data_IF_408551418153
#
_entry.id   IF_408551418153
#
_cell.length_a   1.000
_cell.length_b   1.000
_cell.length_c   1.000
_cell.angle_alpha   90.00
_cell.angle_beta   90.00
_cell.angle_gamma   90.00
#
_symmetry.space_group_name_H-M   'P 1'
#
loop_
_entity.id
_entity.type
_entity.pdbx_description
1 polymer ?
#
# COMPACT_ATOMS: atom_id res chain seq x y z
N UNK A 1 3.89 7.09 -6.17
CA UNK A 1 3.92 5.80 -7.38
C UNK A 1 4.72 6.35 -8.49
N UNK A 2 5.86 5.98 -8.71
CA UNK A 2 6.40 6.39 -9.86
C UNK A 2 6.00 5.50 -10.83
N UNK A 3 6.02 6.08 -12.41
CA UNK A 3 5.74 5.78 -13.90
C UNK A 3 7.10 4.72 -14.20
N UNK A 4 7.22 3.34 -14.23
CA UNK A 4 8.04 2.69 -14.89
C UNK A 4 7.36 2.51 -16.51
N UNK A 5 8.00 3.07 -17.65
CA UNK A 5 7.88 2.45 -18.46
C UNK A 5 8.78 1.26 -19.01
N UNK A 6 7.76 0.24 -20.14
CA UNK A 6 7.79 -1.27 -20.13
C UNK A 6 7.99 -1.00 -21.70
N UNK A 7 8.95 -1.85 -22.35
CA UNK A 7 8.68 -2.14 -23.63
C UNK A 7 7.74 -2.86 -24.18
N UNK A 8 6.91 -2.62 -24.93
CA UNK A 8 6.45 -3.58 -25.91
C UNK A 8 4.86 -2.86 -25.30
N UNK A 9 4.77 -1.63 -24.13
CA UNK A 9 3.52 -1.03 -23.72
C UNK A 9 3.56 0.21 -23.30
N UNK A 10 3.15 0.86 -24.85
CA UNK A 10 2.97 2.26 -25.18
C UNK A 10 3.96 2.56 -26.38
N UNK A 11 4.28 3.98 -26.54
CA UNK A 11 5.00 4.46 -28.06
C UNK A 11 5.90 4.56 -27.69
N UNK A 12 6.64 4.05 -26.69
CA UNK A 12 8.00 4.53 -26.76
C UNK A 12 9.45 3.70 -27.18
N UNK A 13 8.89 3.90 -28.52
CA UNK A 13 10.16 2.98 -29.39
C UNK A 13 10.71 3.82 -29.96
N UNK A 14 12.40 4.28 -30.01
CA UNK A 14 13.54 4.30 -29.65
C UNK A 14 13.19 4.80 -31.71
N UNK A 15 12.20 5.59 -32.24
CA UNK A 15 12.36 5.68 -34.04
C UNK A 15 13.47 6.50 -34.59
N UNK A 16 14.25 6.03 -35.03
CA UNK A 16 15.29 6.16 -35.69
C UNK A 16 14.64 6.62 -37.62
N UNK A 17 14.78 7.82 -37.36
CA UNK A 17 14.40 8.47 -39.00
C UNK A 17 15.24 7.49 -40.45
N UNK A 18 14.61 7.61 -41.29
CA UNK A 18 15.28 6.91 -42.99
C UNK A 18 15.98 8.33 -43.41
N UNK A 19 17.37 8.06 -42.87
CA UNK A 19 18.73 8.79 -43.80
C UNK A 19 18.89 9.27 -42.43
N UNK A 20 18.64 9.20 -41.35
CA UNK A 20 19.40 9.43 -39.90
C UNK A 20 20.82 9.35 -39.90
N UNK A 21 21.80 10.12 -39.63
CA UNK A 21 23.44 9.91 -39.26
C UNK A 21 23.39 9.17 -38.44
N UNK A 22 24.08 7.90 -37.83
CA UNK A 22 24.29 7.20 -36.55
C UNK A 22 25.52 6.80 -36.33
N UNK A 23 26.29 6.89 -35.57
CA UNK A 23 27.55 5.97 -35.02
C UNK A 23 27.49 4.63 -34.88
N UNK A 24 27.76 3.35 -35.23
CA UNK A 24 27.81 2.01 -34.67
C UNK A 24 29.12 1.79 -33.97
N UNK A 25 29.00 1.34 -32.90
CA UNK A 25 29.99 0.73 -32.21
C UNK A 25 29.88 -0.78 -32.15
N UNK A 26 31.02 -1.85 -32.80
CA UNK A 26 31.32 -3.19 -33.23
C UNK A 26 31.82 -3.50 -31.92
N UNK A 27 31.45 -4.78 -31.63
CA UNK A 27 32.11 -5.72 -30.74
C UNK A 27 33.22 -6.49 -31.72
N UNK A 28 34.66 -6.65 -31.37
CA UNK A 28 35.55 -7.06 -32.21
C UNK A 28 35.95 -8.48 -32.50
N UNK A 29 35.12 -9.12 -31.71
CA UNK A 29 34.79 -10.45 -32.07
C UNK A 29 33.97 -10.92 -32.69
N UNK A 30 32.54 -10.70 -32.74
CA UNK A 30 31.41 -11.06 -33.18
C UNK A 30 31.25 -10.21 -34.17
N UNK A 31 31.34 -8.89 -34.16
CA UNK A 31 31.32 -7.93 -35.57
C UNK A 31 29.60 -7.48 -35.47
N UNK A 32 28.74 -7.72 -34.28
CA UNK A 32 28.03 -7.35 -33.52
C UNK A 32 27.62 -5.93 -33.09
N UNK A 33 26.61 -5.18 -33.73
CA UNK A 33 26.30 -3.74 -33.17
C UNK A 33 25.84 -3.57 -31.76
N UNK A 34 26.86 -3.12 -30.60
CA UNK A 34 26.66 -3.14 -29.11
C UNK A 34 25.99 -2.01 -28.95
N UNK A 35 26.72 -0.64 -29.96
CA UNK A 35 26.16 0.49 -29.62
C UNK A 35 25.34 1.16 -30.59
N UNK A 36 24.34 1.68 -30.79
CA UNK A 36 23.74 2.96 -31.61
C UNK A 36 23.83 4.75 -31.13
N UNK A 37 24.72 5.71 -31.93
CA UNK A 37 24.47 6.74 -31.12
C UNK A 37 24.07 7.40 -32.26
N UNK A 38 23.00 8.21 -31.74
CA UNK A 38 22.07 9.06 -32.89
C UNK A 38 22.80 10.79 -32.27
N UNK A 39 23.68 10.73 -31.42
CA UNK A 39 24.31 11.66 -30.57
C UNK A 39 25.63 12.67 -31.03
N UNK A 40 25.93 13.66 -31.64
CA UNK A 40 26.86 14.50 -31.94
C UNK A 40 27.95 14.64 -31.15
N UNK A 41 27.14 14.79 -29.76
CA UNK A 41 28.13 15.49 -28.48
C UNK A 41 28.75 13.92 -28.02
N UNK A 42 28.86 12.41 -28.10
CA UNK A 42 28.97 11.58 -27.93
C UNK A 42 29.78 11.21 -28.62
N UNK A 43 31.02 11.27 -28.75
CA UNK A 43 32.29 10.63 -29.62
C UNK A 43 32.81 8.91 -29.04
N UNK A 44 32.67 8.03 -29.85
CA UNK A 44 33.28 6.65 -29.40
C UNK A 44 34.37 6.34 -30.15
N UNK A 45 35.36 6.03 -29.84
CA UNK A 45 36.53 5.30 -30.60
C UNK A 45 36.58 4.37 -30.98
N UNK A 46 37.05 4.43 -32.02
CA UNK A 46 36.10 3.17 -33.56
C UNK A 46 35.02 2.89 -33.40
N UNK A 47 33.74 4.29 -33.47
CA UNK A 47 32.77 4.37 -34.18
C UNK A 47 32.72 4.19 -35.67
N UNK A 48 31.80 3.39 -36.69
CA UNK A 48 31.36 3.71 -37.43
C UNK A 48 29.99 4.50 -38.09
N UNK A 49 30.56 5.26 -38.85
CA UNK A 49 29.01 6.19 -39.45
C UNK A 49 28.67 5.25 -40.60
N UNK A 50 27.42 5.25 -40.31
CA UNK A 50 26.44 5.05 -41.18
C UNK A 50 24.74 5.96 -41.30
N UNK A 51 24.27 6.14 -42.98
CA UNK A 51 23.60 6.70 -42.71
C UNK A 51 21.90 5.66 -42.75
N UNK A 52 21.45 5.28 -41.91
CA UNK A 52 20.33 4.30 -41.32
C UNK A 52 19.21 4.47 -42.83
N UNK A 53 18.97 3.06 -43.39
CA UNK A 53 17.74 2.92 -44.21
C UNK A 53 17.08 2.63 -43.80
N UNK A 54 16.88 1.29 -43.11
CA UNK A 54 16.16 0.51 -41.97
C UNK A 54 16.76 -0.17 -40.85
N UNK A 55 16.18 -0.63 -39.92
CA UNK A 55 16.10 -1.00 -38.85
C UNK A 55 15.11 -2.30 -38.54
N UNK A 56 15.34 -3.06 -37.50
CA UNK A 56 14.44 -4.19 -37.09
C UNK A 56 15.48 -4.50 -35.75
N UNK A 57 14.96 -4.15 -34.39
CA UNK A 57 15.50 -4.49 -32.69
C UNK A 57 14.57 -5.23 -32.36
N UNK A 58 13.52 -5.66 -33.46
CA UNK A 58 12.27 -6.71 -32.26
C UNK A 58 12.65 -8.29 -32.78
N UNK A 59 12.87 -8.62 -33.80
CA UNK A 59 12.98 -9.78 -34.37
C UNK A 59 14.21 -10.07 -35.07
N UNK A 60 14.66 -9.63 -35.86
CA UNK A 60 15.65 -9.36 -36.93
C UNK A 60 17.01 -9.30 -36.11
N UNK A 61 16.79 -7.99 -35.48
CA UNK A 61 18.44 -7.64 -34.84
C UNK A 61 19.31 -7.28 -35.93
N UNK A 62 18.59 -6.46 -36.88
CA UNK A 62 19.38 -6.06 -37.96
C UNK A 62 19.38 -4.21 -38.01
N UNK A 63 20.22 -3.68 -38.75
CA UNK A 63 20.40 -2.43 -38.86
C UNK A 63 20.96 -2.22 -40.31
N UNK A 64 20.56 -1.49 -41.31
CA UNK A 64 20.55 -1.25 -42.79
C UNK A 64 21.23 -0.12 -42.61
N UNK A 65 22.11 0.01 -43.67
CA UNK A 65 21.92 1.87 -44.24
C UNK A 65 23.68 1.87 -45.16
N UNK A 66 23.91 3.11 -45.31
CA UNK A 66 24.94 3.39 -45.94
C UNK A 66 26.33 3.63 -45.63
N UNK A 67 27.20 2.72 -45.49
CA UNK A 67 28.46 2.87 -45.08
C UNK A 67 29.63 3.42 -46.10
N UNK A 68 30.38 4.56 -46.60
CA UNK A 68 31.30 5.36 -47.45
C UNK A 68 30.50 5.00 -48.69
N UNK A 69 28.98 4.83 -48.90
CA UNK A 69 28.65 5.00 -50.44
C UNK A 69 27.80 3.42 -50.87
N UNK A 70 28.09 2.41 -49.72
CA UNK A 70 27.72 1.14 -50.48
C UNK A 70 26.50 0.81 -49.16
N UNK A 71 25.47 0.19 -49.44
CA UNK A 71 24.47 -0.23 -48.47
C UNK A 71 24.99 -1.78 -47.30
N UNK A 72 25.02 -1.52 -46.82
CA UNK A 72 25.64 -2.41 -45.71
C UNK A 72 24.65 -3.05 -44.44
N UNK A 73 24.28 -4.10 -44.11
CA UNK A 73 23.67 -4.65 -43.43
C UNK A 73 24.15 -5.02 -41.60
N UNK A 74 24.64 -4.51 -40.88
CA UNK A 74 24.93 -5.28 -39.45
C UNK A 74 23.58 -5.96 -38.35
N UNK A 75 24.08 -7.06 -37.86
CA UNK A 75 23.67 -7.92 -37.08
C UNK A 75 23.61 -6.82 -36.00
N UNK A 76 22.75 -6.65 -34.66
CA UNK A 76 22.42 -5.84 -33.50
C UNK A 76 22.76 -7.22 -32.31
N UNK A 77 23.50 -6.63 -31.44
CA UNK A 77 23.61 -7.37 -30.14
C UNK A 77 22.35 -7.29 -29.78
N UNK A 78 22.21 -8.76 -29.14
CA UNK A 78 20.46 -8.60 -28.07
C UNK A 78 20.40 -7.32 -27.21
N UNK A 79 21.50 -7.23 -26.80
CA UNK A 79 22.31 -6.41 -25.19
C UNK A 79 22.26 -4.66 -25.76
N UNK A 80 21.99 -4.71 -27.17
CA UNK A 80 22.39 -3.53 -27.55
C UNK A 80 22.14 -2.09 -26.92
N UNK A 81 22.35 -1.27 -27.14
CA UNK A 81 22.01 0.20 -26.61
C UNK A 81 22.12 1.14 -27.84
N UNK A 82 21.07 2.08 -27.78
CA UNK A 82 20.71 3.28 -28.54
C UNK A 82 20.70 4.72 -27.78
N UNK A 83 21.68 5.32 -27.93
CA UNK A 83 22.30 6.88 -26.96
C UNK A 83 21.13 7.70 -28.35
N UNK A 84 20.31 8.21 -27.81
CA UNK A 84 19.73 9.04 -28.63
C UNK A 84 20.33 10.56 -28.48
N UNK A 85 19.67 11.68 -29.20
CA UNK A 85 20.38 13.09 -29.51
C UNK A 85 20.58 13.73 -28.14
N UNK A 86 19.92 13.55 -27.36
CA UNK A 86 19.96 14.20 -26.05
C UNK A 86 21.22 13.60 -25.09
N UNK A 87 21.64 11.74 -25.16
CA UNK A 87 22.50 11.52 -24.88
C UNK A 87 21.96 10.59 -23.65
N UNK A 88 20.79 10.39 -23.72
CA UNK A 88 20.40 9.33 -22.72
C UNK A 88 20.05 7.57 -23.51
N UNK A 89 20.95 7.06 -22.88
CA UNK A 89 21.01 5.85 -23.33
C UNK A 89 20.06 5.15 -22.53
N UNK A 90 19.71 4.22 -24.07
CA UNK A 90 18.44 3.23 -23.61
C UNK A 90 18.73 1.80 -24.29
N UNK A 91 18.85 0.58 -23.54
CA UNK A 91 18.72 -0.15 -24.39
C UNK A 91 16.82 -1.08 -25.62
N UNK A 92 18.33 -1.23 -26.30
CA UNK A 92 17.05 -1.89 -27.08
C UNK A 92 16.27 -3.14 -26.77
N UNK A 93 15.07 -3.02 -27.39
CA UNK A 93 13.65 -4.21 -26.44
C UNK A 93 13.34 -5.34 -27.75
N UNK A 94 14.39 -6.09 -27.58
CA UNK A 94 13.92 -7.54 -28.80
C UNK A 94 12.10 -8.40 -28.07
N UNK A 95 11.97 -8.85 -29.15
CA UNK A 95 10.61 -9.30 -28.62
C UNK A 95 10.70 -10.19 -27.44
N UNK A 96 11.53 -10.56 -27.32
CA UNK A 96 11.49 -11.69 -26.05
C UNK A 96 11.33 -11.25 -24.75
N UNK A 97 12.07 -9.69 -24.74
CA UNK A 97 12.06 -9.29 -23.25
C UNK A 97 11.20 -8.50 -23.37
N UNK A 98 9.94 -7.99 -24.41
CA UNK A 98 9.30 -7.55 -24.30
C UNK A 98 8.11 -7.39 -23.11
N UNK A 99 6.98 -6.96 -22.54
CA UNK A 99 5.85 -7.31 -21.78
C UNK A 99 4.80 -8.28 -22.11
N UNK A 100 4.88 -8.23 -23.74
CA UNK A 100 3.95 -8.61 -24.54
C UNK A 100 4.20 -10.65 -24.65
N UNK A 101 5.64 -10.53 -24.38
CA UNK A 101 6.38 -11.67 -24.51
C UNK A 101 6.63 -12.57 -23.14
N UNK A 102 5.95 -11.93 -22.09
CA UNK A 102 5.94 -12.35 -20.59
C UNK A 102 5.38 -13.19 -20.65
N UNK A 103 5.60 -14.51 -19.87
CA UNK A 103 3.94 -15.19 -19.94
C UNK A 103 3.34 -14.24 -18.59
N UNK A 104 2.12 -15.32 -18.54
CA UNK A 104 0.57 -14.71 -18.28
C UNK A 104 0.89 -14.66 -16.34
N UNK A 105 1.52 -15.42 -16.06
CA UNK A 105 2.04 -15.30 -14.84
C UNK A 105 3.09 -14.09 -14.14
N UNK A 106 4.38 -13.54 -15.36
CA UNK A 106 4.88 -12.51 -15.20
C UNK A 106 3.69 -11.34 -15.36
N UNK A 107 3.19 -11.05 -16.07
CA UNK A 107 2.20 -10.24 -16.34
C UNK A 107 1.51 -9.93 -15.36
N UNK A 108 0.97 -10.73 -15.06
CA UNK A 108 -0.33 -10.88 -13.76
C UNK A 108 0.54 -10.26 -12.56
N UNK A 109 1.93 -10.37 -12.64
CA UNK A 109 2.56 -10.17 -11.30
C UNK A 109 2.96 -8.84 -11.29
N UNK A 110 4.13 -8.16 -12.91
CA UNK A 110 4.02 -7.05 -12.50
C UNK A 110 2.85 -6.42 -12.60
N UNK A 111 1.60 -6.04 -12.64
CA UNK A 111 0.56 -5.76 -12.87
C UNK A 111 0.34 -5.46 -11.38
N UNK A 112 0.13 -6.43 -10.18
CA UNK A 112 -0.51 -6.67 -8.87
C UNK A 112 0.99 -6.49 -8.17
N UNK A 113 2.22 -6.28 -8.04
CA UNK A 113 3.31 -5.37 -7.91
C UNK A 113 3.08 -4.47 -6.97
N UNK A 114 2.49 -3.22 -7.46
CA UNK A 114 2.30 -1.90 -6.97
C UNK A 114 1.55 -2.12 -5.89
N UNK A 115 -0.06 -2.58 -6.34
CA UNK A 115 -1.29 -3.08 -5.07
C UNK A 115 -0.60 -3.62 -4.05
N UNK A 116 0.41 -5.14 -4.70
CA UNK A 116 0.82 -5.72 -3.10
C UNK A 116 1.95 -5.05 -2.52
N UNK A 117 2.92 -4.11 -2.73
CA UNK A 117 3.75 -3.07 -2.15
C UNK A 117 2.79 -2.60 -1.31
N UNK A 118 2.10 -1.65 -1.66
CA UNK A 118 1.26 -0.69 -1.10
C UNK A 118 0.34 -1.66 0.23
N UNK A 119 0.03 -2.57 0.03
CA UNK A 119 -0.95 -3.65 0.98
C UNK A 119 0.52 -4.21 2.11
N UNK A 120 1.25 -4.48 2.00
CA UNK A 120 2.72 -4.76 2.90
C UNK A 120 2.77 -3.66 3.44
N UNK A 121 3.05 -2.48 2.54
CA UNK A 121 3.36 -0.95 3.79
C UNK A 121 2.21 -0.57 4.66
N UNK A 122 0.96 -0.92 4.42
CA UNK A 122 -0.40 -0.44 4.94
C UNK A 122 0.33 -1.72 6.70
N UNK A 123 0.21 -3.12 6.38
CA UNK A 123 0.74 -4.17 7.31
C UNK A 123 1.61 -3.20 8.23
N UNK A 124 2.99 -3.13 7.54
CA UNK A 124 3.86 -2.35 8.45
C UNK A 124 3.55 -1.65 9.33
N UNK A 125 2.90 0.10 8.57
CA UNK A 125 1.91 0.98 9.31
C UNK A 125 1.08 0.15 10.15
N UNK A 126 0.38 -0.41 10.03
CA UNK A 126 -0.45 -0.79 11.43
C UNK A 126 0.39 -1.58 12.29
N UNK A 127 1.15 -2.43 12.00
CA UNK A 127 1.97 -2.84 13.33
C UNK A 127 2.54 -1.94 14.20
N UNK A 128 3.44 -0.70 12.98
CA UNK A 128 4.18 0.58 13.80
C UNK A 128 2.90 1.05 14.88
N UNK A 129 1.60 1.30 14.50
CA UNK A 129 0.90 1.53 15.19
C UNK A 129 0.42 0.82 16.45
N UNK A 130 0.38 -0.04 16.62
CA UNK A 130 0.17 -1.05 17.63
C UNK A 130 1.28 -0.70 18.62
N UNK A 131 2.52 -0.98 17.99
CA UNK A 131 3.68 -0.62 19.16
C UNK A 131 3.44 0.73 19.71
N UNK A 132 3.14 1.87 18.70
CA UNK A 132 3.15 2.93 19.55
C UNK A 132 2.17 3.51 20.52
N UNK A 133 0.44 2.36 20.30
CA UNK A 133 -0.04 2.80 20.85
C UNK A 133 -0.06 1.88 22.64
N UNK A 134 0.96 1.25 22.28
CA UNK A 134 1.63 -0.17 23.71
C UNK A 134 0.91 -1.50 23.55
N UNK A 135 0.21 -1.65 22.64
CA UNK A 135 -0.57 -2.91 22.38
C UNK A 135 -2.11 -3.10 21.57
N UNK A 136 -2.50 -3.94 21.89
CA UNK A 136 -3.85 -4.47 21.36
C UNK A 136 -4.70 -4.57 22.06
N UNK A 137 -6.33 -3.64 21.56
CA UNK A 137 -7.35 -3.83 22.38
C UNK A 137 -7.89 -5.81 22.39
N UNK A 138 -7.96 -6.41 23.88
CA UNK A 138 -8.76 -7.72 23.68
C UNK A 138 -10.03 -7.28 23.65
N UNK A 139 -10.42 -7.82 22.55
CA UNK A 139 -12.41 -7.40 22.81
C UNK A 139 -12.70 -8.41 23.18
N UNK A 140 -11.84 -10.01 23.04
CA UNK A 140 -12.68 -11.05 23.25
C UNK A 140 -12.37 -11.35 24.95
N UNK A 141 -12.11 -10.20 25.98
CA UNK A 141 -11.93 -10.35 27.31
C UNK A 141 -12.93 -9.71 27.58
N UNK A 142 -13.27 -10.44 28.86
CA UNK A 142 -14.05 -9.39 29.73
C UNK A 142 -13.14 -8.77 30.72
N UNK A 143 -11.45 -8.49 31.11
CA UNK A 143 -11.38 -7.95 31.58
C UNK A 143 -10.92 -6.40 31.00
N UNK A 144 -11.07 -5.35 31.90
CA UNK A 144 -11.20 -4.24 31.71
C UNK A 144 -9.51 -3.54 32.60
N UNK A 145 -9.57 -2.15 31.67
CA UNK A 145 -8.69 -0.74 32.15
C UNK A 145 -9.51 -0.17 32.60
N UNK A 146 -9.51 0.70 33.89
CA UNK A 146 -10.28 1.81 34.41
C UNK A 146 -8.98 3.33 33.94
N UNK A 147 -9.63 3.87 32.95
CA UNK A 147 -8.96 5.16 32.29
C UNK A 147 -8.97 6.18 33.14
N UNK A 148 -9.67 6.29 33.99
CA UNK A 148 -10.15 7.68 35.04
C UNK A 148 -10.60 7.98 36.15
N UNK A 149 -9.88 8.14 37.05
CA UNK A 149 -10.03 8.22 38.57
C UNK A 149 -11.57 9.02 38.74
N UNK A 150 -11.55 9.98 37.94
CA UNK A 150 -12.55 10.89 38.21
C UNK A 150 -14.21 10.41 37.45
N UNK A 151 -14.17 9.21 36.59
CA UNK A 151 -15.19 8.35 36.50
C UNK A 151 -15.90 7.64 37.13
N UNK A 152 -16.86 7.47 36.92
CA UNK A 152 -17.87 6.23 37.54
C UNK A 152 -17.47 4.97 37.89
N UNK A 153 -16.60 4.31 36.97
CA UNK A 153 -16.19 2.82 37.62
C UNK A 153 -14.91 2.92 38.51
N UNK A 154 -14.06 3.84 38.55
CA UNK A 154 -13.17 4.45 39.32
C UNK A 154 -13.69 4.41 40.94
N UNK A 155 -14.78 5.54 41.13
CA UNK A 155 -15.56 5.91 41.79
C UNK A 155 -16.41 4.75 43.00
N UNK A 156 -16.78 3.66 41.71
CA UNK A 156 -17.78 2.38 42.62
C UNK A 156 -16.56 1.29 42.83
N UNK A 157 -15.28 1.69 42.67
CA UNK A 157 -14.43 0.71 43.25
C UNK A 157 -13.99 -0.14 42.08
N UNK A 158 -14.43 -0.32 40.82
CA UNK A 158 -13.51 -1.11 39.99
C UNK A 158 -11.97 -0.73 39.50
N UNK A 159 -11.21 -1.56 39.04
CA UNK A 159 -9.73 -1.03 39.56
C UNK A 159 -9.39 -1.76 37.90
N UNK A 160 -7.86 -1.49 37.38
CA UNK A 160 -8.09 -2.23 35.83
C UNK A 160 -7.48 -3.58 36.00
N UNK A 161 -7.04 -4.30 35.48
CA UNK A 161 -7.23 -5.93 35.59
C UNK A 161 -8.37 -6.38 36.37
N UNK A 162 -9.63 -5.84 36.67
CA UNK A 162 -10.80 -6.45 37.23
C UNK A 162 -11.43 -7.04 35.95
N UNK A 163 -11.70 -8.47 36.31
CA UNK A 163 -12.78 -9.34 35.39
C UNK A 163 -13.98 -9.43 35.30
N UNK A 164 -14.66 -8.58 34.03
CA UNK A 164 -16.33 -9.00 34.59
C UNK A 164 -17.32 -9.63 34.63
N UNK A 165 -18.04 -10.15 35.31
CA UNK A 165 -18.44 -11.64 34.85
C UNK A 165 -20.16 -11.46 34.85
N UNK A 166 -20.37 -10.38 35.61
CA UNK A 166 -21.79 -10.26 34.98
C UNK A 166 -22.51 -9.08 35.08
N UNK A 167 -23.39 -8.29 34.46
CA UNK A 167 -24.25 -7.05 34.75
C UNK A 167 -25.42 -7.30 34.77
N UNK A 168 -25.72 -6.90 35.88
CA UNK A 168 -27.72 -6.89 36.39
C UNK A 168 -27.97 -8.10 36.52
N UNK A 169 -26.82 -8.99 36.46
CA UNK A 169 -26.82 -10.24 36.49
C UNK A 169 -27.13 -11.31 35.06
N UNK A 170 -26.69 -10.86 34.14
CA UNK A 170 -26.50 -10.89 32.62
C UNK A 170 -24.61 -11.60 32.95
N UNK A 171 -24.68 -12.82 32.11
CA UNK A 171 -23.39 -13.23 31.82
C UNK A 171 -22.39 -11.94 30.72
N UNK A 172 -21.24 -11.68 30.90
CA UNK A 172 -20.52 -10.77 30.23
C UNK A 172 -19.07 -11.74 30.02
N UNK A 173 -18.89 -12.01 28.56
CA UNK A 173 -17.61 -12.88 28.13
C UNK A 173 -16.63 -11.84 27.47
N UNK A 174 -17.34 -10.95 26.78
CA UNK A 174 -16.50 -9.98 25.90
C UNK A 174 -16.71 -9.07 26.27
N UNK A 175 -15.49 -8.15 25.28
CA UNK A 175 -15.96 -6.39 25.38
C UNK A 175 -17.19 -6.18 24.81
N UNK A 176 -17.79 -6.78 23.78
CA UNK A 176 -19.25 -6.31 22.93
C UNK A 176 -20.06 -6.37 23.88
N UNK A 177 -20.50 -7.45 24.40
CA UNK A 177 -21.43 -8.00 25.63
C UNK A 177 -21.25 -6.75 26.74
N UNK A 178 -20.49 -6.81 27.32
CA UNK A 178 -19.92 -5.48 28.30
C UNK A 178 -20.73 -4.35 28.09
N UNK A 179 -20.19 -4.05 27.22
CA UNK A 179 -20.73 -2.43 26.37
C UNK A 179 -22.10 -2.55 25.88
N UNK A 180 -22.47 -3.47 25.29
CA UNK A 180 -24.11 -3.54 24.94
C UNK A 180 -24.80 -3.63 26.93
N UNK A 181 -24.49 -4.21 27.48
CA UNK A 181 -25.06 -4.15 29.04
C UNK A 181 -25.10 -2.40 29.15
N UNK A 182 -23.90 -1.96 29.77
CA UNK A 182 -24.03 -0.78 29.79
C UNK A 182 -24.73 0.48 28.61
N UNK A 183 -24.61 0.31 27.52
CA UNK A 183 -25.45 1.33 26.51
C UNK A 183 -26.68 0.96 26.87
N UNK A 184 -26.93 -0.37 27.19
CA UNK A 184 -28.65 -0.98 27.17
C UNK A 184 -29.57 -0.05 28.50
N UNK A 185 -28.69 0.41 29.89
CA UNK A 185 -28.85 0.68 30.75
C UNK A 185 -29.39 2.30 31.14
N UNK A 186 -29.15 2.64 29.83
CA UNK A 186 -29.72 4.23 29.41
C UNK A 186 -29.35 5.26 30.67
N UNK A 187 -28.10 5.10 31.82
CA UNK A 187 -27.86 5.81 32.53
C UNK A 187 -28.48 5.47 33.97
N UNK A 188 -29.33 4.57 33.88
CA UNK A 188 -29.47 4.03 35.18
C UNK A 188 -28.62 2.92 35.81
N UNK A 189 -28.80 2.52 37.13
CA UNK A 189 -27.55 2.13 37.80
C UNK A 189 -27.53 0.73 37.87
N UNK A 190 -26.10 0.11 37.65
CA UNK A 190 -26.05 -0.91 36.81
C UNK A 190 -24.93 -1.82 38.09
N UNK A 191 -25.28 -3.36 37.96
CA UNK A 191 -24.64 -4.01 39.58
C UNK A 191 -23.92 -4.32 39.01
N UNK A 192 -22.32 -4.42 38.81
CA UNK A 192 -21.53 -4.89 38.19
C UNK A 192 -20.96 -5.93 38.99
N UNK A 193 -21.10 -7.35 38.58
CA UNK A 193 -19.80 -8.18 39.01
C UNK A 193 -18.47 -8.74 39.01
N UNK A 194 -17.41 -8.52 39.39
CA UNK A 194 -16.52 -9.02 38.80
C UNK A 194 -16.00 -10.11 39.62
N UNK A 195 -15.03 -11.07 39.29
CA UNK A 195 -14.44 -12.66 40.28
C UNK A 195 -13.81 -12.22 41.82
N UNK A 196 -13.82 -10.63 42.14
CA UNK A 196 -13.16 -10.28 43.28
C UNK A 196 -14.11 -9.58 44.04
N UNK A 197 -15.01 -8.70 43.73
CA UNK A 197 -16.07 -8.02 43.98
C UNK A 197 -17.51 -7.75 43.16
N UNK A 198 -18.51 -7.32 43.86
CA UNK A 198 -19.81 -6.74 43.12
C UNK A 198 -19.70 -5.02 43.84
N UNK A 199 -20.14 -3.89 42.96
CA UNK A 199 -19.98 -2.76 42.85
C UNK A 199 -21.66 -2.75 42.28
N UNK A 200 -21.76 -1.16 42.60
CA UNK A 200 -22.85 -0.07 41.80
C UNK A 200 -22.34 0.58 41.17
N UNK A 201 -22.63 0.76 40.17
CA UNK A 201 -22.04 2.23 39.02
C UNK A 201 -23.25 2.96 38.78
N UNK A 202 -23.18 3.95 38.62
CA UNK A 202 -24.28 4.77 37.84
C UNK A 202 -23.15 5.63 36.10
N UNK A 203 -24.06 4.81 35.22
CA UNK A 203 -22.90 5.30 33.86
C UNK A 203 -23.26 6.96 33.75
N UNK A 204 -22.19 7.56 33.65
CA UNK A 204 -22.43 9.24 33.07
C UNK A 204 -22.84 9.92 31.91
N UNK A 205 -23.83 10.01 31.19
CA UNK A 205 -23.95 10.48 30.04
C UNK A 205 -22.73 11.33 29.24
N UNK A 206 -22.33 11.38 28.20
CA UNK A 206 -20.80 12.02 27.67
C UNK A 206 -21.18 12.19 26.17
N UNK A 207 -21.94 13.18 25.65
CA UNK A 207 -22.25 13.21 24.12
C UNK A 207 -23.40 12.49 24.00
N UNK A 208 -23.38 11.45 22.96
CA UNK A 208 -24.75 10.90 22.81
C UNK A 208 -24.59 9.17 23.22
N UNK A 209 -23.45 9.12 24.40
CA UNK A 209 -23.25 7.44 24.50
C UNK A 209 -23.62 7.60 26.53
N UNK A 210 -23.70 6.69 26.88
CA UNK A 210 -23.43 6.37 28.47
C UNK A 210 -22.22 5.54 28.47
N UNK A 211 -21.20 6.15 29.27
CA UNK A 211 -20.07 5.65 29.94
C UNK A 211 -20.05 5.39 31.08
N UNK A 212 -19.29 4.39 31.99
CA UNK A 212 -18.62 4.09 32.97
C UNK A 212 -16.77 5.00 33.20
N UNK A 213 -16.27 4.68 32.07
CA UNK A 213 -14.71 5.15 32.50
C UNK A 213 -14.20 4.01 32.58
N UNK A 214 -13.79 2.64 31.67
CA UNK A 214 -13.64 1.59 31.03
C UNK A 214 -12.91 1.51 29.85
N UNK A 215 -12.11 0.73 29.14
CA UNK A 215 -12.16 0.46 28.06
C UNK A 215 -11.13 -0.98 28.46
N UNK A 216 -11.23 -1.75 27.23
CA UNK A 216 -10.85 -3.25 26.79
C UNK A 216 -9.28 -3.18 27.51
N UNK A 217 -9.19 -4.24 28.01
CA UNK A 217 -7.55 -4.93 28.77
C UNK A 217 -6.87 -4.94 27.27
N UNK A 218 -5.52 -4.64 26.80
CA UNK A 218 -4.48 -4.69 26.12
C UNK A 218 -3.54 -5.59 26.31
N UNK A 219 -3.62 -6.48 25.22
CA UNK A 219 -2.28 -7.16 24.93
C UNK A 219 -1.09 -6.65 24.71
N UNK A 220 -0.28 -6.87 25.57
CA UNK A 220 1.17 -5.54 24.97
C UNK A 220 2.41 -6.90 24.62
N UNK A 221 2.13 -8.22 24.37
CA UNK A 221 3.10 -8.35 23.92
C UNK A 221 3.64 -8.73 22.29
N UNK A 222 4.70 -9.03 22.42
CA UNK A 222 5.58 -8.77 20.83
C UNK A 222 4.74 -9.23 19.98
N UNK A 223 4.24 -10.56 19.85
CA UNK A 223 3.68 -10.98 19.03
C UNK A 223 2.23 -10.81 18.68
N UNK A 224 1.44 -10.21 19.85
CA UNK A 224 0.48 -9.77 20.23
C UNK A 224 0.60 -8.35 19.00
N UNK A 225 1.28 -7.20 19.34
CA UNK A 225 1.39 -6.39 18.37
C UNK A 225 1.29 -6.54 16.55
N UNK A 226 2.03 -7.67 16.61
CA UNK A 226 2.07 -8.01 15.42
C UNK A 226 1.36 -8.28 14.84
N UNK A 227 0.51 -9.59 15.29
CA UNK A 227 -0.69 -10.70 14.97
C UNK A 227 -1.88 -9.31 15.15
N UNK A 228 -1.82 -8.29 16.00
CA UNK A 228 -2.92 -7.60 15.42
C UNK A 228 -2.81 -6.44 14.94
N UNK A 229 -1.79 -5.86 14.48
CA UNK A 229 -1.16 -4.83 13.07
C UNK A 229 -1.69 -5.89 11.83
N UNK A 230 -1.39 -7.17 11.60
CA UNK A 230 -1.76 -7.87 10.44
C UNK A 230 -3.40 -7.95 10.76
N UNK A 231 -3.35 -8.35 11.21
CA UNK A 231 -5.60 -8.16 11.45
C UNK A 231 -5.77 -6.68 11.50
N UNK A 232 -5.51 -6.20 12.10
CA UNK A 232 -5.96 -4.44 11.97
C UNK A 232 -5.95 -4.41 9.87
N UNK A 233 -4.73 -4.43 9.38
CA UNK A 233 -4.42 -4.59 8.08
C UNK A 233 -5.92 -5.19 7.11
N UNK A 234 -5.81 -6.38 7.40
CA UNK A 234 -6.65 -7.34 6.45
C UNK A 234 -8.15 -6.90 7.11
N UNK A 235 -8.91 -6.57 7.80
CA UNK A 235 -10.25 -5.92 8.68
C UNK A 235 -10.43 -4.70 7.91
N UNK A 236 -9.66 -4.31 7.48
CA UNK A 236 -9.64 -2.40 6.77
C UNK A 236 -9.77 -2.63 5.72
N UNK A 237 -8.56 -3.55 5.39
CA UNK A 237 -9.26 -3.98 3.90
C UNK A 237 -10.51 -4.65 3.55
N UNK A 238 -11.18 -5.44 3.92
CA UNK A 238 -12.37 -5.98 3.74
C UNK A 238 -13.10 -5.04 4.26
N UNK A 239 -13.31 -4.32 5.03
CA UNK A 239 -13.79 -2.98 5.45
C UNK A 239 -14.01 -1.75 4.08
N UNK A 240 -13.00 -1.93 3.53
CA UNK A 240 -13.14 -1.16 1.85
C UNK A 240 -13.32 -1.49 0.91
N UNK A 241 -13.57 -3.13 0.68
CA UNK A 241 -13.99 -4.07 -0.20
C UNK A 241 -15.63 -3.92 0.18
N UNK A 242 -16.12 -3.86 1.25
CA UNK A 242 -17.59 -4.04 1.79
C UNK A 242 -17.92 -2.61 1.20
N UNK A 243 -17.44 -1.30 1.76
CA UNK A 243 -17.65 -0.26 1.47
C UNK A 243 -17.89 0.04 -0.34
N UNK A 244 -16.95 -0.51 -0.92
CA UNK A 244 -17.10 -0.32 -2.24
C UNK A 244 -18.03 -1.23 -3.44
N UNK A 245 -18.49 -2.34 -2.55
CA UNK A 245 -19.21 -3.54 -3.22
C UNK A 245 -20.80 -2.41 -2.51
N UNK A 246 -20.97 -2.04 -1.45
CA UNK A 246 -22.18 -1.63 -1.16
C UNK A 246 -22.50 -0.32 -1.55
N UNK A 247 -21.44 0.64 -1.86
CA UNK A 247 -21.35 1.87 -3.38
C UNK A 247 -22.13 1.44 -5.37
N UNK A 248 -21.26 0.79 -4.74
CA UNK A 248 -21.43 -0.07 -6.52
C UNK A 248 -23.40 -0.76 -6.33
N UNK A 249 -23.51 -0.99 -5.01
CA UNK A 249 -24.78 -1.65 -5.29
C UNK A 249 -26.31 -1.02 -4.98
N UNK A 250 -25.27 0.15 -3.79
CA UNK A 250 -26.48 1.15 -3.70
C UNK A 250 -25.51 2.88 -3.84
N UNK A 251 -25.70 2.86 -5.36
CA UNK A 251 -24.90 4.43 -5.36
C UNK A 251 -25.62 5.77 -4.70
N UNK A 252 -24.72 6.30 -3.84
CA UNK A 252 -25.39 7.46 -3.25
C UNK A 252 -24.42 8.21 -3.06
N UNK A 253 -24.62 9.45 -3.99
CA UNK A 253 -23.44 10.79 -4.06
C UNK A 253 -23.27 11.35 -2.73
N UNK A 254 -24.85 11.34 -1.43
CA UNK A 254 -24.09 11.63 -0.37
C UNK A 254 -23.21 10.69 0.50
N UNK A 255 -22.56 9.54 0.21
CA UNK A 255 -21.44 8.80 0.76
C UNK A 255 -20.40 8.82 0.15
N UNK A 256 -20.06 9.56 -0.61
CA UNK A 256 -18.97 9.92 -1.16
C UNK A 256 -18.12 11.24 -0.44
N UNK A 257 -17.53 11.08 0.26
CA UNK A 257 -17.19 12.27 1.10
C UNK A 257 -16.09 12.93 -0.14
N UNK A 258 -16.35 13.89 -0.08
CA UNK A 258 -15.95 15.32 -1.35
C UNK A 258 -14.11 15.38 -0.65
N UNK A 259 -13.06 16.30 -0.97
CA UNK A 259 -12.36 16.48 -0.68
C UNK A 259 -12.24 17.38 0.60
N UNK A 260 -13.25 17.84 0.79
CA UNK A 260 -13.77 18.71 2.44
C UNK A 260 -13.68 17.75 3.25
N UNK A 261 -14.89 16.45 3.07
CA UNK A 261 -14.78 15.90 4.17
C UNK A 261 -13.95 14.70 4.91
N UNK A 262 -12.25 14.76 3.40
CA UNK A 262 -11.32 14.28 4.02
C UNK A 262 -10.44 15.22 4.63
N UNK A 263 -10.52 16.41 4.96
CA UNK A 263 -10.22 17.21 5.10
C UNK A 263 -10.29 17.19 6.61
N UNK A 264 -12.08 17.52 6.96
CA UNK A 264 -12.62 17.74 8.40
C UNK A 264 -12.04 16.04 8.83
N UNK A 265 -11.80 15.15 8.41
CA UNK A 265 -11.82 13.69 9.18
C UNK A 265 -10.26 13.97 9.44
N UNK A 266 -9.71 14.52 8.83
CA UNK A 266 -8.20 14.36 9.06
C UNK A 266 -7.68 15.61 9.95
N UNK A 267 -8.73 16.42 9.92
CA UNK A 267 -7.85 17.31 10.82
C UNK A 267 -8.75 17.11 12.33
N UNK A 268 -10.07 16.44 12.24
CA UNK A 268 -10.19 15.52 13.69
C UNK A 268 -8.90 14.64 13.86
N UNK A 269 -8.72 14.00 13.11
CA UNK A 269 -7.62 12.22 13.76
C UNK A 269 -6.45 13.22 14.11
N UNK A 270 -6.05 14.57 13.41
CA UNK A 270 -4.83 15.51 14.36
C UNK A 270 -4.91 15.72 15.36
N UNK A 271 -6.31 15.76 15.55
CA UNK A 271 -6.47 16.32 17.00
C UNK A 271 -6.21 15.11 18.23
N UNK A 272 -6.07 14.10 17.54
CA UNK A 272 -6.63 12.93 18.42
C UNK A 272 -4.97 12.43 18.90
N UNK A 273 -4.42 13.07 18.07
CA UNK A 273 -2.44 12.93 18.08
C UNK A 273 -2.30 11.96 16.75
N UNK A 274 -0.80 11.81 16.68
CA UNK A 274 -0.02 11.14 15.77
C UNK A 274 -0.51 9.93 15.26
N UNK A 275 -1.03 8.72 16.44
CA UNK A 275 -1.70 7.41 16.20
C UNK A 275 -2.41 7.54 15.68
N UNK A 276 -3.59 8.34 15.41
CA UNK A 276 -4.66 8.07 14.89
C UNK A 276 -4.81 8.94 13.82
N UNK A 277 -3.65 9.64 13.33
CA UNK A 277 -3.66 10.62 11.77
C UNK A 277 -2.63 9.47 11.11
N UNK A 278 -2.06 8.18 11.51
CA UNK A 278 -1.20 7.22 10.73
C UNK A 278 -2.47 5.94 10.50
N UNK A 279 -3.12 5.47 11.57
CA UNK A 279 -4.18 4.77 11.83
C UNK A 279 -5.23 4.78 10.91
N UNK A 280 -5.53 6.31 10.30
CA UNK A 280 -6.69 6.69 9.48
C UNK A 280 -6.27 6.43 7.88
#
# INVERSE_FOLDING_TARGET
>A
GGYVPMAGWGEDETDIQTGAPVSLTLDPESMHVTRISLSEKVHFEHALPMLVTSYDFERELTITGEVNGESQTYQVDHDATVVESDGTELRIAPLDVQYQSASLAGRMMTNFAGPLNNFILGVVAFILVMFMQGGVRDLNSNQITVTDKNLPAYQAGLRTGDTVSSINGNKVSDWNSLTKQIISSKGEQIKIKTLKRTVIVTPKKQDKAYIIGITPNMKTGFFDKISGGIEKAVSSAFTIVNALKNLILHPSLNKLGGPVAMYQMTGQAAREGLTTVIAF
#
